data_IF_307831489922
#
_entry.id   IF_307831489922
#
_cell.length_a   1.000
_cell.length_b   1.000
_cell.length_c   1.000
_cell.angle_alpha   90.00
_cell.angle_beta   90.00
_cell.angle_gamma   90.00
#
_symmetry.space_group_name_H-M   'P 1'
#
loop_
_entity.id
_entity.type
_entity.pdbx_description
1 polymer ?
#
# COMPACT_ATOMS: atom_id res chain seq x y z
N UNK A 1 -18.41 40.54 -15.61
CA UNK A 1 -19.46 40.09 -14.33
C UNK A 1 -20.82 39.20 -14.48
N UNK A 2 -20.53 37.93 -15.07
CA UNK A 2 -21.71 37.38 -14.61
C UNK A 2 -22.13 36.51 -13.15
N UNK A 3 -23.07 36.77 -12.27
CA UNK A 3 -23.53 36.44 -11.37
C UNK A 3 -24.21 35.03 -11.54
N UNK A 4 -23.92 34.40 -10.03
CA UNK A 4 -23.69 32.94 -9.59
C UNK A 4 -25.87 33.06 -9.65
N UNK A 5 -25.98 32.93 -10.26
CA UNK A 5 -27.53 33.05 -10.07
C UNK A 5 -28.52 32.20 -11.20
N UNK A 6 -27.44 31.84 -11.91
CA UNK A 6 -28.34 31.34 -12.90
C UNK A 6 -27.87 30.06 -13.21
N UNK A 7 -28.02 29.30 -12.62
CA UNK A 7 -27.63 27.63 -12.59
C UNK A 7 -28.47 26.52 -12.03
N UNK A 8 -29.37 27.03 -11.75
CA UNK A 8 -30.76 26.35 -10.99
C UNK A 8 -32.30 26.85 -11.73
N UNK A 9 -32.78 26.09 -12.73
CA UNK A 9 -34.00 26.39 -13.11
C UNK A 9 -35.22 26.14 -11.84
N UNK A 10 -36.53 27.25 -11.93
CA UNK A 10 -37.06 27.44 -10.61
C UNK A 10 -37.80 26.24 -10.37
N UNK A 11 -38.18 24.92 -11.39
CA UNK A 11 -38.64 23.26 -10.68
C UNK A 11 -37.55 22.89 -9.93
N UNK A 12 -36.19 22.84 -10.15
CA UNK A 12 -35.18 22.14 -9.17
C UNK A 12 -35.26 22.73 -8.08
N UNK A 13 -35.45 24.13 -7.90
CA UNK A 13 -35.38 25.31 -6.68
C UNK A 13 -36.85 24.85 -5.69
N UNK A 14 -38.01 24.69 -6.71
CA UNK A 14 -38.90 24.41 -6.03
C UNK A 14 -39.09 22.99 -5.84
N UNK A 15 -38.43 22.31 -6.22
CA UNK A 15 -38.32 20.51 -5.37
C UNK A 15 -37.00 20.61 -4.37
N UNK A 16 -35.92 21.38 -4.27
CA UNK A 16 -35.24 21.40 -3.09
C UNK A 16 -36.06 22.12 -1.64
N UNK A 17 -37.21 22.72 -2.07
CA UNK A 17 -37.82 24.22 -1.33
C UNK A 17 -39.04 22.81 -0.75
N UNK A 18 -39.70 21.53 -1.61
CA UNK A 18 -40.70 20.79 -1.20
C UNK A 18 -39.92 19.83 -0.58
N UNK A 19 -38.92 19.59 -0.08
CA UNK A 19 -38.23 18.68 0.63
C UNK A 19 -37.54 19.55 2.23
N UNK A 20 -37.72 20.73 2.26
CA UNK A 20 -37.08 21.54 3.72
C UNK A 20 -38.71 21.49 3.90
N UNK A 21 -39.63 21.00 4.22
CA UNK A 21 -40.70 20.41 5.28
C UNK A 21 -40.00 20.40 6.42
N UNK A 22 -40.50 21.02 8.13
CA UNK A 22 -40.06 20.51 8.95
C UNK A 22 -40.83 20.01 9.59
N UNK A 23 -41.12 18.32 9.21
CA UNK A 23 -41.90 17.77 10.05
C UNK A 23 -41.92 16.01 9.76
N UNK A 24 -41.91 15.56 8.68
CA UNK A 24 -41.43 14.10 8.08
C UNK A 24 -40.06 13.95 7.63
N UNK A 25 -39.56 12.68 8.55
CA UNK A 25 -38.67 12.27 8.79
C UNK A 25 -37.29 12.65 7.95
N UNK A 26 -36.71 13.40 8.24
CA UNK A 26 -35.65 13.80 7.34
C UNK A 26 -34.38 12.81 7.39
N UNK A 27 -33.36 13.20 6.38
CA UNK A 27 -32.99 12.42 5.88
C UNK A 27 -31.93 11.62 7.13
N UNK A 28 -32.29 10.43 6.99
CA UNK A 28 -30.66 10.20 8.49
C UNK A 28 -29.27 10.56 7.81
N UNK A 29 -29.46 11.65 8.43
CA UNK A 29 -27.53 12.47 8.29
C UNK A 29 -26.79 11.35 9.26
N UNK A 30 -26.32 10.41 8.49
CA UNK A 30 -25.50 9.64 9.13
C UNK A 30 -23.68 10.93 9.62
N UNK A 31 -23.97 10.66 10.59
CA UNK A 31 -22.93 11.69 11.13
C UNK A 31 -21.49 10.79 10.08
N UNK A 32 -21.26 11.41 9.25
CA UNK A 32 -19.54 11.11 9.02
C UNK A 32 -18.46 11.23 9.92
N UNK A 33 -17.87 10.39 11.06
CA UNK A 33 -16.82 10.80 11.66
C UNK A 33 -15.48 11.12 10.88
N UNK A 34 -15.23 11.69 10.47
CA UNK A 34 -13.54 11.79 9.62
C UNK A 34 -12.85 11.45 10.34
N UNK A 35 -12.58 11.44 12.05
CA UNK A 35 -12.10 10.39 12.95
C UNK A 35 -11.73 8.90 12.80
N UNK A 36 -12.82 8.66 12.10
CA UNK A 36 -13.37 6.73 12.66
C UNK A 36 -12.42 6.28 11.52
N UNK A 37 -12.34 6.80 10.25
CA UNK A 37 -11.70 6.30 8.99
C UNK A 37 -9.97 6.17 9.34
N UNK A 38 -9.16 7.01 9.63
CA UNK A 38 -7.85 7.51 10.14
C UNK A 38 -7.66 6.31 11.50
N UNK A 39 -8.68 5.80 11.77
CA UNK A 39 -8.71 4.50 13.62
C UNK A 39 -8.94 3.16 12.79
N UNK A 40 -9.32 3.63 11.86
CA UNK A 40 -9.63 2.16 10.87
C UNK A 40 -8.28 1.64 9.96
N UNK A 41 -7.64 2.76 9.34
CA UNK A 41 -6.25 2.42 8.92
C UNK A 41 -5.25 2.10 9.12
N UNK A 42 -4.91 2.99 10.84
CA UNK A 42 -4.08 2.15 11.63
C UNK A 42 -4.11 1.05 12.20
N UNK A 43 -5.72 0.55 12.36
CA UNK A 43 -5.64 -0.16 12.48
C UNK A 43 -5.31 -1.81 11.62
N UNK A 44 -5.44 -1.38 10.17
CA UNK A 44 -5.07 -2.24 9.43
C UNK A 44 -3.41 -2.36 9.20
N UNK A 45 -3.01 -1.34 9.11
CA UNK A 45 -1.33 -1.36 9.09
C UNK A 45 -0.41 -2.69 9.70
N UNK A 46 -0.73 -3.07 11.05
CA UNK A 46 -0.46 -4.10 11.35
C UNK A 46 -0.90 -5.36 11.11
N UNK A 47 -2.02 -5.85 10.43
CA UNK A 47 -2.42 -6.64 9.76
C UNK A 47 -1.54 -6.97 8.53
N UNK A 48 -0.94 -6.09 8.24
CA UNK A 48 -0.31 -5.82 6.70
C UNK A 48 1.12 -7.00 6.98
N UNK A 49 1.84 -6.49 8.20
CA UNK A 49 3.09 -6.70 8.25
C UNK A 49 3.44 -8.16 8.37
N UNK A 50 2.40 -9.29 8.31
CA UNK A 50 2.76 -10.64 8.16
C UNK A 50 2.85 -10.55 6.54
N UNK A 51 1.89 -10.00 5.97
CA UNK A 51 1.76 -10.13 4.29
C UNK A 51 2.94 -10.05 3.64
N UNK A 52 3.36 -8.67 4.44
CA UNK A 52 5.18 -8.24 3.76
C UNK A 52 5.71 -8.96 4.05
N UNK A 53 6.07 -9.24 5.69
CA UNK A 53 6.92 -10.09 5.84
C UNK A 53 7.27 -11.63 4.80
N UNK A 54 5.82 -12.33 4.71
CA UNK A 54 6.23 -13.12 3.76
C UNK A 54 6.55 -13.22 2.49
N UNK A 55 5.90 -11.87 1.95
CA UNK A 55 6.15 -11.73 0.78
C UNK A 55 7.86 -11.21 0.59
N UNK A 56 8.42 -10.15 1.64
CA UNK A 56 9.33 -9.68 1.22
C UNK A 56 10.87 -11.67 1.28
N UNK A 57 10.42 -12.51 2.14
CA UNK A 57 10.84 -13.69 2.43
C UNK A 57 10.64 -13.94 0.93
N UNK A 58 10.06 -14.02 0.39
CA UNK A 58 9.16 -15.15 -1.38
C UNK A 58 10.28 -14.14 -1.93
N UNK A 59 10.04 -13.12 -2.21
CA UNK A 59 11.18 -12.37 -3.12
C UNK A 59 12.12 -12.35 -3.32
N UNK A 60 13.12 -11.84 -1.87
CA UNK A 60 14.13 -12.42 -1.47
C UNK A 60 14.94 -14.04 -2.31
N UNK A 61 14.05 -14.94 -1.71
CA UNK A 61 14.72 -16.39 -2.24
C UNK A 61 14.80 -16.69 -3.68
N UNK A 62 13.52 -15.98 -4.54
CA UNK A 62 13.24 -15.64 -5.72
C UNK A 62 13.99 -14.94 -6.36
N UNK A 63 14.73 -13.84 -5.91
CA UNK A 63 15.92 -12.53 -6.56
C UNK A 63 16.95 -13.66 -6.81
N UNK A 64 17.50 -14.02 -5.23
CA UNK A 64 18.65 -14.69 -4.99
C UNK A 64 19.24 -15.84 -5.16
N UNK A 65 18.06 -16.56 -5.62
CA UNK A 65 18.11 -17.68 -6.92
C UNK A 65 18.20 -17.55 -8.37
N UNK A 66 17.40 -16.30 -8.88
CA UNK A 66 17.23 -15.90 -10.02
C UNK A 66 18.79 -15.41 -10.29
N UNK A 67 19.64 -14.52 -9.76
CA UNK A 67 20.66 -13.79 -9.87
C UNK A 67 21.71 -14.28 -9.87
N UNK A 68 21.93 -15.33 -9.09
CA UNK A 68 22.85 -16.44 -8.02
C UNK A 68 23.60 -15.62 -7.24
N UNK A 69 22.97 -14.41 -6.66
CA UNK A 69 23.82 -14.03 -5.88
C UNK A 69 22.87 -13.18 -4.44
N UNK A 70 23.57 -13.36 -3.81
CA UNK A 70 22.93 -13.01 -2.07
C UNK A 70 22.45 -11.81 -2.23
N UNK A 71 20.51 -11.65 -2.54
CA UNK A 71 19.71 -10.60 -2.06
C UNK A 71 19.30 -10.67 -0.71
N UNK A 72 19.48 -9.28 -0.40
CA UNK A 72 18.95 -9.11 1.38
C UNK A 72 17.51 -8.44 0.98
N UNK A 73 15.98 -8.72 1.64
CA UNK A 73 15.28 -8.08 1.77
C UNK A 73 14.79 -7.64 3.07
N UNK A 74 14.73 -6.63 3.53
CA UNK A 74 14.39 -5.65 5.20
C UNK A 74 12.85 -5.22 4.66
N UNK A 75 11.80 -5.63 5.44
CA UNK A 75 10.80 -4.95 5.60
C UNK A 75 10.66 -3.21 6.60
N UNK A 76 10.30 -2.06 6.10
CA UNK A 76 10.37 -1.20 6.81
C UNK A 76 8.81 -1.13 7.08
N UNK A 77 8.75 -0.13 8.08
CA UNK A 77 7.39 0.29 8.82
C UNK A 77 6.46 0.87 7.84
N UNK A 78 5.31 0.59 7.27
CA UNK A 78 4.18 1.00 6.37
C UNK A 78 3.61 2.56 6.78
N UNK A 79 3.22 3.03 5.81
CA UNK A 79 2.93 4.57 5.91
C UNK A 79 1.84 4.37 5.40
N UNK A 80 0.45 5.09 6.03
CA UNK A 80 -0.72 5.94 5.37
C UNK A 80 -0.19 6.75 4.30
N UNK A 81 -1.09 7.52 3.31
CA UNK A 81 -0.97 8.87 2.43
C UNK A 81 -2.30 8.87 1.96
N UNK A 82 -2.44 10.21 1.95
CA UNK A 82 -3.99 10.60 1.42
C UNK A 82 -4.26 10.37 -0.20
N UNK A 83 -3.29 10.08 -0.91
CA UNK A 83 -3.46 10.01 -2.28
C UNK A 83 -2.19 8.65 -2.91
N UNK A 84 -2.31 8.13 -3.82
CA UNK A 84 -1.31 7.06 -4.41
C UNK A 84 -0.14 8.55 -5.08
N UNK A 85 -0.67 9.50 -5.74
CA UNK A 85 0.36 10.54 -5.89
C UNK A 85 1.07 11.07 -4.96
N UNK A 86 0.74 11.39 -3.76
CA UNK A 86 1.31 11.61 -2.34
C UNK A 86 2.42 10.56 -1.60
N UNK A 87 1.69 9.17 -2.00
CA UNK A 87 2.76 8.00 -1.41
C UNK A 87 4.02 7.90 -2.67
N UNK A 88 4.11 8.08 -3.96
CA UNK A 88 4.75 8.18 -4.60
C UNK A 88 6.09 9.28 -4.98
N UNK A 89 5.05 10.51 -4.46
CA UNK A 89 6.22 11.70 -3.96
C UNK A 89 7.24 11.65 -3.22
N UNK A 90 6.75 10.52 -2.15
CA UNK A 90 8.42 10.21 -1.12
C UNK A 90 8.85 9.48 -1.56
N UNK A 91 8.78 8.98 -2.70
CA UNK A 91 9.85 7.92 -3.17
C UNK A 91 11.18 8.61 -3.96
N UNK A 92 12.46 8.31 -4.12
CA UNK A 92 13.04 9.12 -4.71
C UNK A 92 13.06 8.51 -6.23
N UNK A 93 14.32 8.61 -6.82
CA UNK A 93 14.36 8.53 -8.19
C UNK A 93 13.84 7.15 -8.89
N UNK A 94 12.63 6.95 -8.71
CA UNK A 94 12.03 5.15 -8.98
C UNK A 94 11.55 4.87 -10.18
N UNK A 95 11.04 4.10 -10.57
CA UNK A 95 10.85 3.72 -11.91
C UNK A 95 9.42 3.11 -11.45
N UNK A 96 8.15 3.42 -12.06
CA UNK A 96 7.25 3.01 -11.25
C UNK A 96 5.88 2.05 -12.25
N UNK A 97 5.55 1.01 -11.55
CA UNK A 97 4.28 0.30 -12.86
C UNK A 97 3.09 -0.04 -11.81
N UNK A 98 2.06 0.08 -13.15
CA UNK A 98 0.59 -0.22 -12.01
C UNK A 98 -0.01 -1.54 -12.61
N UNK A 99 -0.14 -2.60 -11.24
CA UNK A 99 -0.91 -3.72 -11.94
C UNK A 99 -2.49 -3.41 -11.19
N UNK A 100 -3.30 -3.59 -12.70
CA UNK A 100 -4.78 -3.80 -12.62
C UNK A 100 -4.87 -4.95 -11.22
N UNK A 101 -6.00 -4.57 -10.62
CA UNK A 101 -6.86 -5.55 -9.68
C UNK A 101 -7.89 -5.38 -10.21
N UNK A 102 -8.55 -6.91 -10.98
CA UNK A 102 -10.05 -7.33 -11.50
C UNK A 102 -11.36 -6.94 -10.15
N UNK A 103 -10.85 -7.23 -9.15
CA UNK A 103 -11.54 -7.54 -8.27
C UNK A 103 -11.23 -7.17 -6.39
N UNK A 104 -11.28 -5.76 -6.61
CA UNK A 104 -12.09 -4.94 -6.65
C UNK A 104 -11.48 -4.35 -7.76
N UNK A 105 -11.88 -3.25 -8.86
CA UNK A 105 -11.66 -2.56 -9.91
C UNK A 105 -10.48 -1.77 -9.45
N UNK A 106 -9.06 -1.61 -9.23
CA UNK A 106 -8.30 -0.67 -8.94
C UNK A 106 -6.50 -0.98 -9.14
N UNK A 107 -5.78 -0.30 -8.43
CA UNK A 107 -4.64 -0.56 -9.05
C UNK A 107 -3.47 -0.32 -7.91
N UNK A 108 -3.01 -1.29 -7.87
CA UNK A 108 -1.91 -0.81 -7.07
C UNK A 108 -0.73 -1.00 -7.41
N UNK A 109 0.23 0.06 -6.91
CA UNK A 109 1.58 0.86 -8.04
C UNK A 109 2.66 -0.01 -7.19
N UNK A 110 3.52 -0.43 -8.05
CA UNK A 110 4.95 -0.97 -7.62
C UNK A 110 6.15 0.23 -7.81
N UNK A 111 6.90 0.84 -7.03
CA UNK A 111 7.55 1.50 -7.32
C UNK A 111 9.36 0.89 -7.17
N UNK A 112 10.32 0.67 -8.15
CA UNK A 112 11.55 0.58 -7.38
C UNK A 112 12.67 1.64 -8.19
N UNK A 113 13.43 1.68 -7.27
CA UNK A 113 15.10 2.63 -8.00
C UNK A 113 15.66 2.18 -8.94
N UNK A 114 15.73 3.01 -10.13
CA UNK A 114 16.00 2.93 -10.79
C UNK A 114 17.31 1.96 -11.07
N UNK A 115 18.77 2.49 -10.26
CA UNK A 115 19.73 1.70 -10.13
C UNK A 115 19.74 0.11 -9.85
N UNK A 116 18.73 -0.26 -9.30
CA UNK A 116 18.40 -1.70 -8.68
C UNK A 116 18.09 -2.37 -10.13
N UNK A 117 17.73 -1.59 -10.97
CA UNK A 117 17.05 -2.40 -12.38
C UNK A 117 17.92 -2.90 -12.80
N UNK A 118 18.95 -1.32 -13.17
CA UNK A 118 20.23 -1.78 -14.06
C UNK A 118 21.50 -2.52 -13.54
N UNK A 119 21.20 -2.65 -12.10
CA UNK A 119 22.46 -3.67 -11.64
C UNK A 119 21.86 -4.90 -11.60
N UNK A 120 20.26 -5.23 -11.26
CA UNK A 120 19.80 -6.61 -11.72
C UNK A 120 19.87 -7.29 -13.32
N UNK A 121 20.30 -6.28 -14.29
CA UNK A 121 20.85 -6.70 -15.44
C UNK A 121 21.98 -7.03 -15.92
N UNK A 122 22.96 -6.26 -14.39
CA UNK A 122 24.35 -6.21 -14.78
C UNK A 122 24.70 -7.66 -14.10
N UNK A 123 23.98 -7.79 -12.87
CA UNK A 123 24.52 -9.26 -12.27
C UNK A 123 23.92 -10.73 -13.21
N UNK A 124 22.76 -10.35 -13.80
CA UNK A 124 22.31 -11.51 -14.78
C UNK A 124 23.35 -11.78 -16.07
N UNK A 125 23.74 -10.83 -16.46
CA UNK A 125 24.65 -11.00 -17.06
C UNK A 125 26.28 -11.39 -16.94
N UNK A 126 26.42 -11.47 -15.38
CA UNK A 126 27.74 -11.58 -14.91
C UNK A 126 29.06 -10.73 -14.53
N UNK A 127 27.98 -9.42 -14.58
CA UNK A 127 29.21 -7.92 -14.69
C UNK A 127 29.53 -8.15 -13.16
N UNK A 128 30.45 -7.05 -13.10
CA UNK A 128 31.43 -6.84 -11.86
C UNK A 128 30.90 -5.55 -11.05
N UNK A 129 29.38 -4.65 -11.40
CA UNK A 129 29.37 -4.18 -10.93
C UNK A 129 29.62 -2.67 -11.31
N UNK A 130 30.58 -2.53 -12.25
CA UNK A 130 31.42 -1.22 -12.74
C UNK A 130 30.09 -0.01 -12.87
N UNK A 131 30.12 0.65 -12.53
CA UNK A 131 29.51 2.18 -12.94
C UNK A 131 29.06 2.28 -14.49
N UNK A 132 28.01 1.67 -14.95
CA UNK A 132 27.75 1.90 -16.53
C UNK A 132 27.64 3.79 -16.87
N UNK A 133 28.81 4.05 -17.34
CA UNK A 133 28.63 5.45 -17.76
C UNK A 133 27.97 6.19 -18.78
N UNK A 134 26.80 5.29 -19.28
CA UNK A 134 25.81 5.24 -20.10
C UNK A 134 25.00 5.22 -19.78
N UNK A 135 23.91 5.63 -20.79
CA UNK A 135 22.24 5.84 -20.58
C UNK A 135 21.77 4.31 -20.76
N UNK A 136 22.12 3.39 -20.12
CA UNK A 136 21.57 2.11 -19.60
C UNK A 136 20.28 2.37 -19.28
N UNK A 137 19.83 3.05 -18.29
CA UNK A 137 18.01 3.78 -18.10
C UNK A 137 17.02 3.34 -19.21
N UNK A 138 17.89 3.96 -20.40
CA UNK A 138 16.69 4.03 -21.56
C UNK A 138 17.56 2.51 -22.53
N UNK A 139 18.30 1.59 -22.34
CA UNK A 139 18.13 0.13 -22.22
C UNK A 139 17.24 -0.74 -23.08
N UNK A 140 16.83 -1.65 -23.75
CA UNK A 140 15.97 -2.33 -24.31
C UNK A 140 15.86 -3.11 -23.23
N UNK A 141 17.35 -3.58 -22.54
CA UNK A 141 17.77 -4.75 -21.29
C UNK A 141 16.52 -4.15 -20.30
N UNK A 142 17.12 -2.78 -19.85
CA UNK A 142 16.50 -2.64 -18.58
C UNK A 142 15.47 -2.16 -18.35
N UNK A 143 14.33 -2.00 -19.81
CA UNK A 143 12.79 -2.25 -20.31
C UNK A 143 12.56 -3.61 -19.70
N UNK A 144 12.98 -4.54 -20.44
CA UNK A 144 13.15 -5.98 -19.96
C UNK A 144 13.22 -6.33 -18.57
N UNK A 145 14.29 -6.14 -18.22
CA UNK A 145 14.47 -6.83 -16.48
C UNK A 145 13.24 -5.88 -15.71
N UNK A 146 13.15 -4.57 -16.29
CA UNK A 146 12.24 -4.07 -15.08
C UNK A 146 10.65 -4.83 -15.02
N UNK A 147 10.22 -5.21 -16.37
CA UNK A 147 9.35 -5.48 -16.48
C UNK A 147 9.32 -7.33 -16.18
N UNK A 148 9.87 -7.96 -15.64
CA UNK A 148 10.25 -9.04 -15.16
C UNK A 148 10.27 -8.86 -14.14
N UNK A 149 11.14 -7.97 -13.36
CA UNK A 149 10.88 -7.65 -11.61
C UNK A 149 9.67 -7.40 -11.38
N UNK A 150 8.75 -6.74 -12.11
CA UNK A 150 7.02 -6.43 -12.05
C UNK A 150 6.37 -7.09 -12.20
N UNK A 151 6.74 -8.17 -13.10
CA UNK A 151 6.13 -9.71 -13.00
C UNK A 151 6.48 -10.70 -11.99
N UNK A 152 7.76 -10.59 -11.74
CA UNK A 152 8.07 -11.25 -10.36
C UNK A 152 7.57 -10.78 -9.42
N UNK A 153 7.13 -9.66 -9.01
CA UNK A 153 6.22 -8.76 -7.93
C UNK A 153 5.37 -9.13 -7.56
N UNK A 154 4.71 -9.35 -8.93
CA UNK A 154 3.29 -9.54 -8.42
C UNK A 154 2.93 -11.03 -8.25
N UNK A 155 3.96 -12.32 -8.81
CA UNK A 155 3.60 -13.80 -8.97
C UNK A 155 3.83 -13.97 -7.34
N UNK A 156 4.83 -13.12 -7.10
CA UNK A 156 5.48 -13.51 -5.63
C UNK A 156 4.49 -12.87 -4.05
N UNK A 157 3.49 -11.44 -4.67
CA UNK A 157 2.84 -11.01 -3.86
C UNK A 157 1.57 -11.89 -3.88
N UNK A 158 1.09 -12.28 -4.86
CA UNK A 158 0.00 -13.12 -4.96
C UNK A 158 -0.04 -14.39 -4.09
N UNK A 159 1.48 -15.33 -3.90
CA UNK A 159 1.43 -15.92 -3.87
C UNK A 159 2.09 -15.94 -2.06
N UNK A 160 2.17 -14.69 -1.75
CA UNK A 160 2.56 -14.42 -0.06
C UNK A 160 0.79 -13.73 0.33
N UNK A 161 -0.26 -13.57 -0.72
CA UNK A 161 -1.23 -13.22 -0.20
C UNK A 161 -2.26 -14.22 0.45
N UNK A 162 -3.11 -13.50 1.68
CA UNK A 162 -3.79 -14.74 2.49
C UNK A 162 -5.07 -15.25 1.52
N UNK A 163 -5.17 -16.95 1.77
CA UNK A 163 -5.96 -17.19 0.13
C UNK A 163 -7.41 -16.89 0.72
N UNK A 164 -7.60 -16.19 2.20
CA UNK A 164 -9.30 -16.32 2.51
C UNK A 164 -9.62 -14.67 1.90
N UNK A 165 -8.71 -14.30 1.54
CA UNK A 165 -9.16 -12.48 0.38
C UNK A 165 -8.10 -12.66 -0.57
N UNK A 166 -8.44 -13.30 -1.88
CA UNK A 166 -7.70 -13.54 -2.94
C UNK A 166 -7.71 -12.28 -3.71
N UNK A 167 -6.24 -12.13 -3.99
CA UNK A 167 -6.53 -10.73 -4.36
C UNK A 167 -5.70 -10.88 -6.37
N UNK A 168 -6.81 -10.59 -6.88
CA UNK A 168 -6.57 -10.73 -8.17
C UNK A 168 -6.04 -9.48 -9.51
N UNK A 169 -4.67 -9.48 -9.35
CA UNK A 169 -3.53 -8.82 -10.27
C UNK A 169 -3.92 -8.99 -11.72
N UNK A 170 -4.29 -8.03 -12.74
CA UNK A 170 -3.79 -8.44 -14.16
C UNK A 170 -2.34 -8.68 -14.51
N UNK A 171 -2.13 -9.32 -15.41
CA UNK A 171 -0.84 -9.39 -15.85
C UNK A 171 -0.13 -8.05 -16.70
N UNK A 172 0.98 -7.73 -16.00
CA UNK A 172 2.12 -6.76 -17.12
C UNK A 172 2.01 -6.84 -18.22
N UNK A 173 0.98 -6.08 -19.32
CA UNK A 173 1.09 -5.98 -20.61
C UNK A 173 2.04 -5.84 -21.42
N UNK A 174 2.44 -6.47 -22.50
CA UNK A 174 3.55 -6.28 -23.08
C UNK A 174 3.91 -5.14 -24.05
N UNK A 175 2.97 -4.40 -24.08
CA UNK A 175 3.22 -2.94 -24.48
C UNK A 175 3.69 -2.25 -23.64
N UNK A 176 4.97 -1.27 -23.61
CA UNK A 176 5.99 -0.99 -22.73
C UNK A 176 4.85 0.26 -21.84
N UNK A 177 5.01 -0.35 -20.74
CA UNK A 177 5.27 1.32 -19.71
C UNK A 177 4.64 2.41 -19.56
N UNK A 178 3.51 2.37 -20.82
CA UNK A 178 2.74 3.49 -20.80
C UNK A 178 1.39 3.32 -19.37
N UNK A 179 1.47 3.82 -18.45
CA UNK A 179 0.33 3.70 -17.87
C UNK A 179 -0.98 3.77 -18.46
N UNK A 180 -1.69 2.89 -18.01
CA UNK A 180 -2.97 2.62 -18.85
C UNK A 180 -3.80 3.86 -18.49
N UNK A 181 -4.09 4.43 -19.88
CA UNK A 181 -4.61 6.50 -20.14
C UNK A 181 -5.93 5.57 -19.36
N UNK A 182 -6.50 6.27 -18.04
CA UNK A 182 -7.02 5.77 -16.91
C UNK A 182 -6.85 5.01 -15.91
N UNK A 183 -5.53 5.08 -15.46
CA UNK A 183 -4.90 4.86 -13.66
C UNK A 183 -5.06 6.06 -13.25
N UNK A 184 -6.55 6.77 -13.39
CA UNK A 184 -7.04 7.88 -12.47
C UNK A 184 -6.15 8.28 -11.09
N UNK A 185 -5.71 9.67 -10.80
CA UNK A 185 -5.65 9.32 -9.31
C UNK A 185 -6.90 9.07 -8.90
N UNK A 186 -6.75 8.25 -8.16
CA UNK A 186 -7.52 7.72 -7.26
C UNK A 186 -7.38 8.62 -5.80
N UNK A 187 -8.63 9.32 -5.74
CA UNK A 187 -8.19 10.04 -4.02
C UNK A 187 -8.16 9.72 -2.78
N UNK A 188 -8.12 8.40 -2.69
CA UNK A 188 -8.75 7.32 -2.05
C UNK A 188 -7.02 7.32 -1.11
N UNK A 189 -7.11 7.29 0.24
CA UNK A 189 -5.84 6.62 1.04
C UNK A 189 -5.38 5.50 0.63
N UNK A 190 -4.17 4.67 1.00
CA UNK A 190 -3.02 4.43 0.03
C UNK A 190 -2.15 4.10 1.23
N UNK A 191 -1.76 2.79 1.60
CA UNK A 191 -0.40 1.98 2.04
C UNK A 191 0.36 2.44 1.31
N UNK A 192 1.76 2.61 1.72
CA UNK A 192 3.12 2.35 1.37
C UNK A 192 3.73 1.71 1.97
N UNK A 193 3.88 0.39 1.55
CA UNK A 193 4.85 -0.47 2.43
C UNK A 193 6.20 -0.56 1.52
N UNK A 194 7.64 0.02 1.79
CA UNK A 194 8.79 -0.02 1.77
C UNK A 194 10.04 -0.90 2.16
N UNK A 195 10.21 -1.21 1.10
CA UNK A 195 10.95 -2.88 1.52
C UNK A 195 12.43 -2.07 1.12
N UNK A 196 13.83 -2.27 1.77
CA UNK A 196 14.94 -2.21 1.95
C UNK A 196 15.69 -3.48 1.19
N UNK A 197 16.37 -3.25 -0.36
CA UNK A 197 17.08 -4.25 -0.56
C UNK A 197 18.37 -4.11 -0.73
N UNK A 198 19.54 -4.75 -0.38
CA UNK A 198 20.84 -5.24 -0.93
C UNK A 198 21.20 -6.51 -1.48
N UNK A 199 22.21 -6.05 -2.74
CA UNK A 199 22.81 -6.99 -3.33
C UNK A 199 23.95 -6.55 -3.51
N UNK A 200 25.81 -7.37 -2.72
CA UNK A 200 26.56 -6.73 -2.93
C UNK A 200 26.92 -5.59 -2.03
N UNK A 201 27.21 -3.75 -2.35
CA UNK A 201 27.46 -2.71 -1.99
C UNK A 201 26.43 -1.86 -2.74
N UNK A 202 24.95 -2.32 -3.00
CA UNK A 202 24.19 -1.57 -3.60
C UNK A 202 23.16 -1.29 -2.52
N UNK A 203 22.62 -0.34 -2.32
CA UNK A 203 21.12 -0.41 -1.98
C UNK A 203 20.39 0.27 -2.51
N UNK A 204 19.12 0.21 -2.17
CA UNK A 204 17.98 0.21 -3.05
C UNK A 204 16.88 0.02 -2.23
N UNK A 205 15.50 0.64 -2.66
CA UNK A 205 14.13 0.87 -2.15
C UNK A 205 13.47 0.33 -3.07
N UNK A 206 12.52 -0.26 -3.00
CA UNK A 206 11.21 -1.01 -3.58
C UNK A 206 10.66 -1.19 -2.79
N UNK A 207 8.87 -0.30 -3.14
CA UNK A 207 8.20 -0.11 -2.49
C UNK A 207 6.45 -0.51 -3.18
N UNK A 208 5.60 -0.98 -2.27
CA UNK A 208 4.34 -1.10 -2.69
C UNK A 208 3.32 -0.38 -2.38
N UNK A 209 2.22 0.45 -3.28
CA UNK A 209 1.39 1.05 -2.54
C UNK A 209 -0.05 0.75 -3.45
N UNK A 210 -0.35 0.78 -1.84
CA UNK A 210 -1.65 -0.38 -2.09
C UNK A 210 -2.97 0.60 -1.67
N UNK A 211 -3.65 0.71 -2.65
CA UNK A 211 -5.07 1.20 -2.22
C UNK A 211 -6.04 0.48 -0.90
N UNK A 212 -6.56 1.33 -0.14
CA UNK A 212 -7.11 0.85 0.82
C UNK A 212 -9.04 0.05 0.37
N UNK A 213 -9.10 -0.08 -0.33
CA UNK A 213 -10.34 -0.69 -1.36
C UNK A 213 -9.46 -2.52 -1.63
N UNK A 214 -8.47 -2.28 -1.91
CA UNK A 214 -7.50 -4.04 -2.13
C UNK A 214 -7.38 -4.45 -0.59
N UNK A 215 -7.70 -3.78 0.16
CA UNK A 215 -7.55 -4.62 1.58
C UNK A 215 -9.13 -4.28 2.00
N UNK A 216 -10.01 -4.26 1.96
CA UNK A 216 -11.23 -4.12 2.11
C UNK A 216 -11.69 -5.84 2.18
N UNK A 217 -11.96 -5.99 3.24
CA UNK A 217 -12.59 -7.23 3.57
C UNK A 217 -11.63 -8.19 4.65
N UNK A 218 -10.67 -7.41 4.65
CA UNK A 218 -9.41 -8.31 5.59
C UNK A 218 -9.67 -7.83 7.25
N UNK A 219 -9.82 -9.17 7.87
CA UNK A 219 -10.47 -8.90 8.95
C UNK A 219 -9.40 -9.42 10.36
N UNK A 220 -9.40 -9.25 10.99
CA UNK A 220 -8.18 -9.23 12.08
C UNK A 220 -8.66 -11.07 12.72
N UNK A 221 -9.77 -11.37 12.36
CA UNK A 221 -10.27 -12.87 12.57
C UNK A 221 -9.49 -13.72 11.21
N UNK A 222 -9.56 -13.19 10.58
CA UNK A 222 -8.85 -14.01 9.39
C UNK A 222 -7.48 -14.36 9.49
N UNK A 223 -6.72 -13.46 9.83
CA UNK A 223 -5.25 -13.60 10.19
C UNK A 223 -4.44 -14.35 10.69
N UNK A 224 -3.56 -15.53 10.34
CA UNK A 224 -3.38 -16.56 11.24
C UNK A 224 -2.29 -16.64 12.53
N UNK A 225 -1.79 -14.90 12.37
CA UNK A 225 -0.79 -14.47 13.17
C UNK A 225 -1.16 -13.39 14.44
N UNK A 226 -2.37 -12.59 14.06
CA UNK A 226 -2.59 -11.60 14.83
C UNK A 226 -3.36 -12.06 16.22
N UNK A 227 -3.71 -13.44 16.87
CA UNK A 227 -3.98 -13.70 17.69
C UNK A 227 -3.20 -13.84 18.88
N UNK A 228 -1.81 -14.24 18.12
CA UNK A 228 -1.08 -14.81 19.39
C UNK A 228 -0.26 -13.50 19.72
N UNK A 229 0.24 -12.34 19.23
CA UNK A 229 0.84 -11.42 19.60
C UNK A 229 0.26 -10.41 20.60
N UNK A 230 -1.08 -10.40 20.17
CA UNK A 230 -1.97 -9.62 21.10
C UNK A 230 -2.00 -9.57 22.97
N UNK A 231 -1.76 -11.10 22.77
CA UNK A 231 -2.26 -11.52 24.55
C UNK A 231 -0.73 -11.17 25.12
N UNK A 232 0.18 -11.16 24.62
CA UNK A 232 1.02 -10.86 25.67
C UNK A 232 1.52 -9.76 26.38
N UNK A 233 1.46 -8.64 25.69
CA UNK A 233 1.09 -7.15 26.46
C UNK A 233 -0.21 -7.00 26.88
N UNK A 234 -1.17 -7.18 26.95
CA UNK A 234 -2.50 -7.44 27.76
C UNK A 234 -2.33 -8.25 29.31
N UNK A 235 -1.62 -9.53 29.15
CA UNK A 235 -1.48 -10.23 30.37
C UNK A 235 -0.21 -9.47 30.99
N UNK A 236 0.88 -9.13 30.45
CA UNK A 236 1.50 -7.80 31.09
C UNK A 236 0.73 -7.07 31.97
N UNK A 237 0.19 -5.95 31.43
CA UNK A 237 -0.61 -4.72 31.60
C UNK A 237 -1.28 -5.23 32.80
N UNK A 238 -2.43 -6.14 32.32
CA UNK A 238 -2.98 -6.39 33.67
C UNK A 238 -2.70 -7.29 34.98
N UNK A 239 -1.10 -7.71 34.67
CA UNK A 239 -0.47 -8.19 35.59
C UNK A 239 0.23 -6.75 36.54
N UNK A 240 0.63 -6.04 35.61
CA UNK A 240 1.25 -4.67 36.35
C UNK A 240 -0.02 -3.63 36.58
N UNK A 241 -1.27 -3.61 36.74
CA UNK A 241 -2.05 -3.17 37.22
C UNK A 241 -2.39 -3.11 38.41
N UNK A 242 -2.22 -5.00 38.49
CA UNK A 242 -2.64 -5.08 39.78
C UNK A 242 -1.17 -4.76 40.76
N UNK A 243 -0.31 -4.98 40.63
CA UNK A 243 0.52 -4.43 41.23
C UNK A 243 1.05 -3.26 41.52
N UNK A 244 -0.45 -2.23 40.99
CA UNK A 244 0.50 -1.00 40.94
C UNK A 244 0.08 -0.29 42.57
N UNK A 245 0.32 0.37 43.22
CA UNK A 245 0.11 1.44 44.83
C UNK A 245 -1.08 1.57 44.75
N UNK A 246 -2.56 1.90 44.81
CA UNK A 246 -3.35 2.79 44.61
C UNK A 246 -3.50 3.36 45.84
N UNK A 247 -2.84 4.70 46.24
CA UNK A 247 -3.38 6.07 47.10
C UNK A 247 -5.02 6.08 47.25
N UNK A 248 -5.25 5.34 48.52
CA UNK A 248 -6.60 5.68 48.91
C UNK A 248 -7.02 6.35 49.93
N UNK A 249 -7.07 7.67 49.37
CA UNK A 249 -8.02 8.91 50.07
C UNK A 249 -9.13 9.20 50.55
N UNK A 250 -9.78 8.87 52.26
CA UNK A 250 -10.88 9.13 52.47
C UNK A 250 -10.99 10.51 52.97
N UNK A 251 -11.63 11.34 52.21
CA UNK A 251 -12.40 12.15 53.03
C UNK A 251 -13.57 12.56 54.37
N UNK A 252 -12.88 12.40 55.68
CA UNK A 252 -14.14 12.57 56.81
C UNK A 252 -14.71 13.47 56.91
N UNK A 253 -15.89 13.76 57.00
CA UNK A 253 -16.94 15.01 56.85
C UNK A 253 -16.84 15.27 58.28
#
# INVERSE_FOLDING_TARGET
>A
MGTVGDILSQEEIAALLHDATPGASGPIVATFDFAADDHQIRALLPLFDPIAQNFARRLQHTLSAGLRQPVAIAVRPAVCHGSSTAALATLGAVSTACLESTDPVDFLWVAIESSWVIRMVDAYYGGAGGQSGGDYAASLAANWAQRRLIELVRSELLAAWPPAHPLHLAPVEAQGGKPVAGAGENPEKVILQPFALQMAEQEAELALVIPLSLLTGITTSEMPYSVARQKGWQRALGQALREAPLTLSAQLA
#
